data_IF_284867836194
#
_entry.id   IF_284867836194
#
_cell.length_a   1.000
_cell.length_b   1.000
_cell.length_c   1.000
_cell.angle_alpha   90.00
_cell.angle_beta   90.00
_cell.angle_gamma   90.00
#
_symmetry.space_group_name_H-M   'P 1'
#
loop_
_entity.id
_entity.type
_entity.pdbx_description
1 polymer ?
#
# COMPACT_ATOMS: atom_id res chain seq x y z
N UNK A 1 -24.96 -5.07 -27.40
CA UNK A 1 -24.11 -5.73 -27.99
C UNK A 1 -23.61 -6.31 -26.68
N UNK A 2 -23.76 -7.71 -26.32
CA UNK A 2 -23.28 -8.35 -25.57
C UNK A 2 -21.66 -8.31 -25.85
N UNK A 3 -20.92 -8.55 -24.58
CA UNK A 3 -19.39 -8.53 -24.60
C UNK A 3 -19.00 -10.17 -25.26
N UNK A 4 -18.63 -9.89 -26.13
CA UNK A 4 -18.12 -11.60 -26.74
C UNK A 4 -16.69 -12.02 -25.69
N UNK A 5 -16.59 -13.01 -25.61
CA UNK A 5 -15.61 -13.43 -24.46
C UNK A 5 -13.61 -12.90 -24.87
N UNK A 6 -13.40 -12.29 -26.14
CA UNK A 6 -12.34 -11.79 -26.90
C UNK A 6 -12.34 -10.64 -25.98
N UNK A 7 -13.42 -9.37 -26.04
CA UNK A 7 -13.57 -8.29 -25.65
C UNK A 7 -13.55 -8.32 -24.02
N UNK A 8 -14.41 -9.59 -23.39
CA UNK A 8 -13.95 -9.66 -22.18
C UNK A 8 -12.24 -9.54 -21.61
N UNK A 9 -11.95 -10.92 -22.25
CA UNK A 9 -10.06 -11.15 -21.94
C UNK A 9 -9.85 -9.15 -22.20
N UNK A 10 -9.65 -8.77 -23.03
CA UNK A 10 -9.28 -7.66 -23.70
C UNK A 10 -9.32 -6.50 -22.51
N UNK A 11 -10.20 -6.19 -21.70
CA UNK A 11 -10.82 -5.07 -20.96
C UNK A 11 -10.22 -5.87 -19.29
N UNK A 12 -10.15 -7.23 -19.29
CA UNK A 12 -9.46 -7.58 -18.30
C UNK A 12 -8.11 -7.75 -18.10
N UNK A 13 -7.66 -7.52 -19.22
CA UNK A 13 -6.15 -7.37 -19.48
C UNK A 13 -5.37 -5.99 -18.70
N UNK A 14 -6.58 -5.04 -19.45
CA UNK A 14 -6.66 -3.34 -19.03
C UNK A 14 -6.70 -3.44 -17.82
N UNK A 15 -7.57 -4.10 -16.97
CA UNK A 15 -8.01 -3.75 -15.64
C UNK A 15 -6.90 -3.80 -15.00
N UNK A 16 -6.24 -5.17 -14.77
CA UNK A 16 -5.18 -5.78 -14.26
C UNK A 16 -3.90 -5.04 -14.20
N UNK A 17 -3.92 -3.65 -15.68
CA UNK A 17 -2.71 -3.57 -15.97
C UNK A 17 -2.57 -2.43 -15.30
N UNK A 18 -3.80 -1.54 -14.99
CA UNK A 18 -4.07 -0.40 -14.53
C UNK A 18 -3.13 0.00 -12.80
N UNK A 19 -2.99 -0.74 -11.89
CA UNK A 19 -2.29 -0.72 -10.55
C UNK A 19 -1.15 -0.77 -10.83
N UNK A 20 -0.39 -1.22 -11.95
CA UNK A 20 1.02 -0.79 -12.22
C UNK A 20 1.58 0.00 -12.68
N UNK A 21 0.33 1.03 -13.03
CA UNK A 21 0.72 2.71 -13.22
C UNK A 21 0.56 3.77 -12.23
N UNK A 22 -0.40 3.38 -11.27
CA UNK A 22 -0.70 4.15 -10.23
C UNK A 22 0.22 5.11 -9.51
N UNK A 23 1.78 4.26 -9.21
CA UNK A 23 3.13 4.92 -8.45
C UNK A 23 3.68 4.37 -9.43
N UNK A 24 4.89 5.73 -9.62
CA UNK A 24 6.52 5.76 -10.58
C UNK A 24 7.19 6.08 -9.03
N UNK A 25 7.79 5.63 -8.14
CA UNK A 25 9.10 5.31 -7.96
C UNK A 25 10.00 6.16 -7.85
N UNK A 26 10.45 7.21 -7.63
CA UNK A 26 11.65 8.40 -7.75
C UNK A 26 12.78 8.53 -7.30
N UNK A 27 12.51 8.00 -5.97
CA UNK A 27 13.70 8.01 -4.82
C UNK A 27 13.65 6.80 -4.22
N UNK A 28 14.74 6.11 -3.21
CA UNK A 28 14.48 4.71 -2.36
C UNK A 28 15.20 5.62 -0.53
N UNK A 29 14.54 5.23 0.13
CA UNK A 29 14.51 5.95 1.56
C UNK A 29 15.44 4.42 2.55
N UNK A 30 16.32 5.02 3.22
CA UNK A 30 16.85 4.03 4.09
C UNK A 30 15.95 4.07 5.18
N UNK A 31 15.60 3.23 5.89
CA UNK A 31 14.91 3.39 7.10
C UNK A 31 16.34 2.86 8.54
N UNK A 32 15.82 3.96 9.30
CA UNK A 32 16.64 3.46 10.63
C UNK A 32 15.37 3.43 11.76
N UNK A 33 15.69 2.55 13.16
CA UNK A 33 14.44 1.95 13.59
C UNK A 33 14.93 1.01 14.88
N UNK A 34 14.14 0.93 15.68
CA UNK A 34 14.01 0.18 17.03
C UNK A 34 13.40 -0.22 17.52
N UNK A 35 13.02 -1.94 17.78
CA UNK A 35 12.48 -2.67 18.23
C UNK A 35 11.75 -2.32 19.58
N UNK A 36 10.63 -2.75 19.76
CA UNK A 36 10.13 -2.42 21.46
C UNK A 36 8.63 -3.42 21.92
N UNK A 37 8.24 -3.62 23.12
CA UNK A 37 6.90 -3.88 23.43
C UNK A 37 6.28 -3.00 24.03
N UNK A 38 6.60 -1.40 24.45
CA UNK A 38 5.99 -0.53 24.85
C UNK A 38 5.37 0.05 24.28
N UNK A 39 3.81 0.66 24.43
CA UNK A 39 3.64 1.08 23.84
C UNK A 39 3.65 2.94 24.06
N UNK A 40 4.34 3.02 23.33
CA UNK A 40 4.72 4.77 22.84
C UNK A 40 3.74 5.97 22.26
N UNK A 41 3.70 7.04 22.58
CA UNK A 41 3.63 8.14 21.95
C UNK A 41 4.67 8.63 21.27
N UNK A 42 4.16 9.16 19.94
CA UNK A 42 5.36 9.29 18.61
C UNK A 42 6.18 10.19 19.20
N UNK A 43 5.88 11.42 20.36
CA UNK A 43 6.56 12.20 20.90
C UNK A 43 7.72 11.68 21.93
N UNK A 44 7.80 10.17 22.17
CA UNK A 44 8.49 9.22 23.29
C UNK A 44 9.18 8.94 22.25
N UNK A 45 8.86 7.85 21.01
CA UNK A 45 9.45 7.34 20.25
C UNK A 45 10.69 8.26 19.42
N UNK A 46 9.86 9.13 18.68
CA UNK A 46 11.19 10.32 18.83
C UNK A 46 12.59 10.43 19.08
N UNK A 47 12.60 10.63 20.64
CA UNK A 47 13.68 10.28 21.07
C UNK A 47 14.04 9.55 21.89
N UNK A 48 13.76 8.16 21.50
CA UNK A 48 14.47 7.14 21.32
C UNK A 48 16.03 7.24 20.80
N UNK A 49 17.11 6.41 20.45
CA UNK A 49 18.16 5.88 19.90
C UNK A 49 17.73 4.90 18.57
N UNK A 50 17.76 5.62 17.28
CA UNK A 50 17.42 4.82 16.47
C UNK A 50 19.09 3.97 15.76
N UNK A 51 18.58 2.98 15.24
CA UNK A 51 19.66 2.29 14.79
C UNK A 51 19.78 1.74 13.30
N UNK A 52 20.58 1.92 11.84
CA UNK A 52 19.77 1.45 10.58
C UNK A 52 19.79 0.51 10.42
N UNK A 53 18.09 0.24 9.78
CA UNK A 53 17.66 -1.03 9.57
C UNK A 53 17.16 -1.26 7.92
N UNK A 54 18.20 -1.03 6.81
CA UNK A 54 17.97 -1.37 5.49
C UNK A 54 17.17 -2.45 5.51
N UNK A 55 16.95 -2.49 4.18
CA UNK A 55 16.67 -3.27 3.20
C UNK A 55 16.67 -5.16 3.87
N UNK A 56 15.92 -6.42 3.87
CA UNK A 56 16.07 -7.49 4.37
C UNK A 56 16.24 -7.61 5.93
N UNK A 57 16.54 -6.18 6.87
CA UNK A 57 16.51 -6.82 8.39
C UNK A 57 15.25 -7.44 8.64
N UNK A 58 15.72 -8.26 9.19
CA UNK A 58 14.51 -9.48 10.07
C UNK A 58 14.34 -8.96 11.14
N UNK A 59 13.15 -8.14 11.70
CA UNK A 59 12.89 -7.91 13.07
C UNK A 59 11.03 -8.51 13.33
N UNK A 60 10.72 -7.80 14.58
CA UNK A 60 9.58 -8.22 15.23
C UNK A 60 8.99 -9.46 15.55
N UNK A 61 9.52 -9.84 16.96
CA UNK A 61 8.71 -11.07 17.80
C UNK A 61 7.32 -10.87 17.75
N UNK A 62 6.65 -12.00 18.40
CA UNK A 62 5.48 -12.05 18.33
C UNK A 62 4.58 -10.51 19.34
N UNK A 63 3.62 -10.18 19.06
CA UNK A 63 3.62 -8.71 19.48
C UNK A 63 4.64 -7.44 19.98
N UNK A 64 5.37 -7.65 19.23
CA UNK A 64 6.40 -6.60 19.15
C UNK A 64 6.04 -5.21 18.32
N UNK A 65 6.24 -4.11 18.19
CA UNK A 65 6.62 -2.65 17.56
C UNK A 65 8.04 -2.50 17.14
N UNK A 66 7.98 -2.02 15.87
CA UNK A 66 8.81 -1.31 15.91
C UNK A 66 8.51 0.48 15.27
N UNK A 67 9.56 1.21 15.92
CA UNK A 67 9.18 2.79 15.29
C UNK A 67 10.39 2.17 14.06
N UNK A 68 9.98 3.13 13.59
CA UNK A 68 11.00 3.65 11.80
C UNK A 68 10.68 5.06 11.71
N UNK A 69 12.08 5.66 11.09
CA UNK A 69 11.67 6.81 10.72
C UNK A 69 12.94 7.21 9.77
N UNK A 70 12.50 8.35 8.38
CA UNK A 70 13.48 8.62 7.45
C UNK A 70 12.52 9.95 7.02
N UNK A 71 13.66 10.38 5.89
CA UNK A 71 13.23 11.83 5.60
C UNK A 71 12.59 12.04 4.45
N UNK A 72 11.94 12.61 3.49
CA UNK A 72 11.98 12.94 2.16
C UNK A 72 12.44 14.06 2.14
N UNK A 73 13.31 14.51 0.78
CA UNK A 73 13.48 15.51 0.89
C UNK A 73 12.84 15.91 -0.71
N UNK A 74 12.52 16.41 -1.26
CA UNK A 74 11.58 16.59 -2.79
C UNK A 74 12.21 17.27 -3.61
N UNK A 75 12.88 16.18 -4.90
CA UNK A 75 13.75 16.69 -5.69
C UNK A 75 13.09 17.72 -7.16
N UNK A 76 13.85 18.75 -8.18
CA UNK A 76 13.26 19.32 -8.60
C UNK A 76 12.48 18.12 -9.84
N UNK A 77 12.16 17.62 -10.05
CA UNK A 77 12.14 15.92 -10.95
C UNK A 77 10.71 16.22 -10.65
N UNK A 78 10.14 16.13 -9.59
CA UNK A 78 8.81 16.14 -9.26
C UNK A 78 7.94 17.17 -8.84
N UNK A 79 8.61 18.69 -9.35
CA UNK A 79 7.83 19.26 -9.07
C UNK A 79 6.53 19.96 -9.41
N UNK A 80 5.26 20.35 -8.25
CA UNK A 80 3.93 20.42 -9.24
C UNK A 80 3.43 18.54 -9.32
N UNK A 81 4.27 17.63 -8.93
CA UNK A 81 3.33 16.61 -9.26
C UNK A 81 2.99 16.32 -7.96
N UNK A 82 1.89 15.28 -7.77
CA UNK A 82 1.12 14.70 -6.54
C UNK A 82 2.94 12.93 -5.71
N UNK A 83 2.89 13.96 -4.85
CA UNK A 83 4.19 13.08 -4.04
C UNK A 83 3.75 12.13 -3.34
N UNK A 84 4.37 11.19 -3.09
CA UNK A 84 3.94 10.23 -2.28
C UNK A 84 4.52 9.23 -1.70
N UNK A 85 4.30 8.70 -0.28
CA UNK A 85 5.45 7.81 0.36
C UNK A 85 4.85 6.41 0.21
N UNK A 86 5.67 5.64 -0.11
CA UNK A 86 5.71 4.20 0.10
C UNK A 86 6.58 3.18 1.00
N UNK A 87 6.28 3.28 2.05
CA UNK A 87 6.72 2.55 3.36
C UNK A 87 6.53 1.23 3.47
N UNK A 88 7.90 0.80 3.31
CA UNK A 88 7.88 -1.13 3.40
C UNK A 88 8.79 -1.69 4.67
N UNK A 89 7.95 -1.25 6.14
CA UNK A 89 8.74 -1.72 7.70
C UNK A 89 8.53 -3.19 7.55
N UNK A 90 7.66 -3.83 6.77
CA UNK A 90 7.33 -5.06 7.35
C UNK A 90 5.74 -5.80 7.54
N UNK A 91 5.06 -4.75 8.41
CA UNK A 91 4.14 -5.07 9.08
C UNK A 91 3.36 -3.45 9.05
N UNK A 92 1.87 -4.34 9.57
CA UNK A 92 1.23 -2.39 9.61
C UNK A 92 1.35 -1.61 10.45
N UNK A 93 1.11 -0.33 9.76
CA UNK A 93 2.22 0.81 10.54
C UNK A 93 0.94 1.95 10.54
N UNK A 94 1.08 2.64 11.62
CA UNK A 94 0.75 4.01 11.64
C UNK A 94 1.61 5.06 11.44
N UNK A 95 1.36 5.87 10.10
CA UNK A 95 2.23 6.88 9.51
C UNK A 95 2.28 8.79 10.14
N UNK A 96 3.36 8.87 10.75
CA UNK A 96 3.18 10.25 10.71
C UNK A 96 3.81 10.71 10.20
N UNK A 97 3.97 12.15 9.34
CA UNK A 97 4.28 13.33 8.78
C UNK A 97 5.08 14.54 9.39
N UNK A 98 5.90 15.12 9.64
CA UNK A 98 6.11 15.92 10.49
C UNK A 98 5.55 16.15 11.81
N UNK A 99 5.28 15.18 12.38
CA UNK A 99 5.03 14.97 14.26
C UNK A 99 3.07 14.78 14.32
N UNK A 100 2.77 14.47 12.86
CA UNK A 100 1.20 14.57 12.69
C UNK A 100 0.75 13.16 11.99
N UNK A 101 -0.30 12.52 12.39
CA UNK A 101 -1.04 11.55 11.87
C UNK A 101 -1.19 11.77 10.27
N UNK A 102 -0.84 10.92 9.17
CA UNK A 102 -0.87 11.30 8.31
C UNK A 102 -1.32 9.81 7.61
N UNK A 103 -1.53 8.64 8.27
CA UNK A 103 -2.53 7.58 7.77
C UNK A 103 -1.78 6.09 8.23
N UNK A 104 -2.36 5.38 7.51
CA UNK A 104 -1.93 3.97 7.91
C UNK A 104 -1.43 3.42 6.73
N UNK A 105 -0.11 2.28 6.69
CA UNK A 105 0.56 1.29 5.79
C UNK A 105 -0.10 -0.03 5.95
N UNK A 106 -0.82 -0.57 5.17
CA UNK A 106 -0.71 -1.90 5.18
C UNK A 106 -0.80 -2.63 3.84
N UNK A 107 -1.58 -3.93 4.29
CA UNK A 107 -1.53 -4.98 2.59
C UNK A 107 -2.36 -4.35 1.50
N UNK A 108 -3.07 -3.44 1.94
CA UNK A 108 -4.16 -3.01 0.48
C UNK A 108 -3.53 -1.06 0.72
N UNK A 109 -3.10 -0.49 1.77
CA UNK A 109 -3.03 0.59 1.79
C UNK A 109 -1.59 0.82 1.57
N UNK A 110 -1.13 1.20 0.74
CA UNK A 110 0.43 1.19 0.60
C UNK A 110 1.19 2.60 0.58
N UNK A 111 0.44 3.42 0.17
CA UNK A 111 0.75 5.03 -0.31
C UNK A 111 0.04 5.64 0.71
N UNK A 112 1.30 6.70 1.00
CA UNK A 112 0.70 8.13 1.50
C UNK A 112 1.07 9.12 1.27
N UNK A 113 -0.48 10.18 0.66
CA UNK A 113 0.56 11.42 0.19
C UNK A 113 1.17 12.44 0.93
N UNK A 114 2.14 12.61 0.61
CA UNK A 114 3.05 13.81 1.12
C UNK A 114 2.57 15.47 1.25
N UNK A 115 2.43 15.36 -0.13
CA UNK A 115 1.95 16.40 -0.81
C UNK A 115 1.11 16.46 -1.92
N UNK A 116 0.05 17.28 -2.55
CA UNK A 116 -0.65 17.10 -3.73
C UNK A 116 -0.12 17.92 -5.14
N UNK A 117 0.66 19.15 -4.47
CA UNK A 117 1.54 19.67 -5.66
C UNK A 117 3.25 19.66 -4.96
N UNK A 118 4.21 18.84 -5.11
CA UNK A 118 5.24 19.44 -4.75
C UNK A 118 6.44 20.15 -5.40
N UNK A 119 6.42 20.80 -3.92
CA UNK A 119 7.65 21.93 -3.51
C UNK A 119 9.24 21.54 -3.45
N UNK A 120 9.99 21.33 -4.95
CA UNK A 120 11.36 21.10 -4.29
C UNK A 120 12.00 21.55 -3.39
N UNK A 121 13.30 20.86 -2.62
CA UNK A 121 13.76 21.20 -1.70
C UNK A 121 12.79 21.05 -0.39
N UNK A 122 11.48 21.05 -0.12
CA UNK A 122 10.66 20.56 0.98
C UNK A 122 10.97 19.37 1.55
N UNK A 123 11.15 19.78 3.25
CA UNK A 123 11.87 18.27 4.07
C UNK A 123 10.36 17.92 4.53
N UNK A 124 10.44 16.60 4.55
CA UNK A 124 9.44 15.79 5.09
C UNK A 124 10.02 14.81 6.38
N UNK A 125 9.80 14.85 7.66
CA UNK A 125 10.27 14.17 8.59
C UNK A 125 9.19 12.61 8.62
N UNK A 126 9.87 12.01 9.04
CA UNK A 126 8.83 10.39 8.87
C UNK A 126 8.69 10.02 9.45
N UNK A 127 8.00 9.24 10.49
CA UNK A 127 7.48 8.42 11.41
C UNK A 127 6.74 7.83 11.44
N UNK A 128 7.32 6.29 11.47
CA UNK A 128 5.95 4.69 12.01
C UNK A 128 6.32 3.97 12.86
N UNK A 129 5.34 4.08 13.33
CA UNK A 129 4.84 2.65 14.30
C UNK A 129 4.32 1.35 13.16
N UNK A 130 4.75 0.49 13.92
CA UNK A 130 4.80 -0.80 12.75
C UNK A 130 4.69 -1.87 13.81
N UNK A 131 3.62 -2.97 13.20
CA UNK A 131 2.87 -3.85 14.36
C UNK A 131 3.77 -5.23 13.34
N UNK A 132 4.62 -5.67 14.43
CA UNK A 132 4.94 -7.11 13.88
C UNK A 132 4.25 -8.33 13.37
N UNK A 133 2.68 -7.71 14.56
CA UNK A 133 1.76 -9.16 14.32
C UNK A 133 1.93 -10.21 15.17
N UNK A 134 1.08 -11.48 14.90
CA UNK A 134 1.19 -12.38 16.62
C UNK A 134 1.48 -13.82 15.51
N UNK A 135 1.92 -13.67 14.97
CA UNK A 135 1.55 -15.23 13.39
C UNK A 135 0.80 -15.13 12.97
N UNK A 136 0.97 -16.50 11.82
CA UNK A 136 -0.05 -17.08 11.04
C UNK A 136 -1.49 -16.25 10.94
N UNK A 137 -1.83 -15.11 10.24
CA UNK A 137 -3.55 -14.97 9.78
C UNK A 137 -4.50 -16.59 9.29
N UNK A 138 -4.56 -17.26 9.54
CA UNK A 138 -5.29 -18.52 9.09
C UNK A 138 -6.65 -18.13 9.04
N UNK A 139 -6.86 -17.79 7.45
CA UNK A 139 -8.53 -17.80 7.21
C UNK A 139 -9.02 -19.32 6.79
N UNK A 140 -10.07 -19.70 7.66
CA UNK A 140 -10.74 -21.09 7.16
C UNK A 140 -11.03 -21.80 8.46
N UNK A 141 -12.02 -22.21 8.16
CA UNK A 141 -12.88 -22.90 10.03
C UNK A 141 -12.99 -24.18 9.05
N UNK A 142 -12.34 -25.07 8.79
CA UNK A 142 -11.91 -26.26 8.57
C UNK A 142 -11.76 -27.17 9.66
N UNK A 143 -12.30 -28.45 9.34
CA UNK A 143 -11.90 -29.62 10.56
C UNK A 143 -9.94 -29.65 10.46
N UNK A 144 -9.23 -29.16 11.57
CA UNK A 144 -8.35 -29.46 11.93
C UNK A 144 -8.14 -31.00 12.56
N UNK A 145 -6.98 -31.46 12.14
CA UNK A 145 -7.37 -33.06 12.65
C UNK A 145 -6.27 -33.04 13.68
N UNK A 146 -6.74 -34.39 14.97
CA UNK A 146 -6.48 -33.96 16.06
C UNK A 146 -5.11 -34.03 15.96
N UNK A 147 -4.17 -33.14 16.61
CA UNK A 147 -2.73 -32.92 16.79
C UNK A 147 -1.97 -32.04 15.84
N UNK A 148 -2.78 -31.48 15.13
CA UNK A 148 -2.73 -30.30 14.18
C UNK A 148 -2.67 -29.11 14.45
N UNK A 149 -1.77 -28.42 14.79
CA UNK A 149 -1.52 -26.92 14.99
C UNK A 149 -2.03 -26.27 14.07
N UNK A 150 -2.83 -25.40 14.29
CA UNK A 150 -3.78 -24.57 13.13
C UNK A 150 -3.21 -22.91 12.94
N UNK A 151 -2.51 -22.78 14.30
CA UNK A 151 -2.00 -21.27 14.31
C UNK A 151 -1.03 -21.69 14.98
N UNK A 152 0.44 -22.19 14.51
CA UNK A 152 1.88 -22.53 14.71
C UNK A 152 2.30 -21.00 15.51
N UNK A 153 3.17 -20.98 16.30
CA UNK A 153 4.14 -20.18 17.32
C UNK A 153 4.78 -19.41 16.08
N UNK A 154 5.01 -18.12 16.07
CA UNK A 154 6.06 -17.49 15.05
C UNK A 154 7.36 -17.23 15.56
N UNK A 155 8.33 -17.59 14.42
CA UNK A 155 9.48 -17.25 14.97
C UNK A 155 9.82 -16.08 15.97
N UNK A 156 11.14 -16.02 16.24
CA UNK A 156 11.81 -14.60 16.93
C UNK A 156 11.74 -13.29 15.89
N UNK A 157 11.76 -13.54 14.56
CA UNK A 157 11.72 -12.64 13.87
C UNK A 157 10.47 -12.92 12.79
N UNK A 158 9.31 -12.11 12.70
CA UNK A 158 8.50 -12.78 11.34
C UNK A 158 8.28 -11.64 10.50
N UNK A 159 8.89 -10.41 10.69
CA UNK A 159 8.84 -9.23 9.55
C UNK A 159 10.32 -9.05 9.18
N UNK A 160 10.21 -8.43 7.91
CA UNK A 160 11.70 -8.12 7.41
C UNK A 160 10.96 -6.79 6.36
N UNK A 161 12.39 -5.59 6.84
CA UNK A 161 12.06 -4.43 5.85
C UNK A 161 12.31 -4.71 4.54
N UNK A 162 11.37 -4.47 3.84
CA UNK A 162 11.17 -3.53 2.35
C UNK A 162 11.98 -2.77 1.69
N UNK A 163 11.73 -2.64 0.43
CA UNK A 163 12.46 -1.21 0.07
C UNK A 163 11.06 -0.29 -0.08
N UNK A 164 11.77 0.78 1.05
CA UNK A 164 10.68 1.77 0.92
C UNK A 164 11.07 3.12 -0.09
N UNK A 165 10.12 3.69 -0.31
CA UNK A 165 10.44 4.61 -1.83
C UNK A 165 9.49 5.92 -1.24
N UNK A 166 10.13 7.08 -2.10
CA UNK A 166 9.50 8.24 -2.56
C UNK A 166 8.87 8.60 -4.04
N UNK A 167 7.86 8.96 -4.43
CA UNK A 167 7.72 9.11 -5.47
C UNK A 167 6.14 9.59 -6.21
N UNK A 168 6.07 9.73 -7.67
CA UNK A 168 4.68 10.14 -8.30
C UNK A 168 3.91 9.46 -8.55
N UNK A 169 2.61 9.56 -7.60
CA UNK A 169 1.44 9.17 -7.94
C UNK A 169 0.44 9.92 -9.26
N UNK A 170 0.04 9.36 -10.05
CA UNK A 170 -0.45 9.14 -11.09
C UNK A 170 -2.59 9.12 -11.08
N UNK A 171 -2.80 10.38 -10.39
CA UNK A 171 -4.34 10.61 -9.99
C UNK A 171 -4.74 10.10 -11.03
N UNK A 172 -4.85 10.81 -12.34
CA UNK A 172 -5.34 10.25 -13.56
C UNK A 172 -5.85 8.76 -14.16
N UNK A 173 -4.82 8.12 -14.08
CA UNK A 173 -4.96 6.32 -14.03
C UNK A 173 -5.51 5.45 -12.95
N UNK A 174 -5.44 6.07 -12.11
CA UNK A 174 -6.16 5.67 -10.58
C UNK A 174 -7.79 5.75 -10.94
N UNK A 175 -8.02 7.34 -11.46
CA UNK A 175 -9.65 7.79 -11.07
C UNK A 175 -9.88 6.55 -12.50
N UNK A 176 -9.65 7.02 -13.88
CA UNK A 176 -10.22 5.58 -14.67
C UNK A 176 -10.42 4.47 -14.26
N UNK A 177 -9.15 3.80 -13.65
CA UNK A 177 -9.53 2.60 -12.99
C UNK A 177 -11.04 2.11 -12.14
N UNK A 178 -11.09 3.79 -10.90
CA UNK A 178 -12.14 3.74 -10.67
C UNK A 178 -13.17 3.45 -11.36
N UNK A 179 -13.36 4.04 -12.49
CA UNK A 179 -14.30 4.25 -13.16
C UNK A 179 -14.81 3.07 -13.93
N UNK A 180 -13.37 2.60 -14.62
CA UNK A 180 -13.69 0.89 -15.63
C UNK A 180 -14.34 0.02 -14.35
N UNK A 181 -13.37 -0.23 -12.92
CA UNK A 181 -13.95 -0.93 -12.03
C UNK A 181 -15.22 -1.04 -11.64
N UNK A 182 -15.85 0.17 -11.81
CA UNK A 182 -17.34 0.86 -11.30
C UNK A 182 -18.11 -0.07 -11.90
N UNK A 183 -17.71 0.76 -13.47
CA UNK A 183 -19.00 0.37 -14.59
C UNK A 183 -18.89 -1.33 -15.14
N UNK A 184 -17.74 -1.77 -14.76
CA UNK A 184 -17.70 -3.00 -15.17
C UNK A 184 -18.20 -4.19 -13.42
N UNK A 185 -17.95 -3.73 -12.96
CA UNK A 185 -19.25 -4.24 -11.40
C UNK A 185 -20.65 -4.31 -11.60
N UNK A 186 -20.70 -2.68 -12.28
CA UNK A 186 -22.43 -2.73 -11.97
C UNK A 186 -23.28 -3.14 -12.79
N UNK A 187 -22.16 -3.83 -14.24
CA UNK A 187 -22.26 -4.19 -15.89
C UNK A 187 -22.74 -5.96 -15.45
N UNK A 188 -21.88 -6.17 -14.63
CA UNK A 188 -21.66 -8.15 -14.06
C UNK A 188 -23.21 -7.91 -13.23
N UNK A 189 -23.57 -6.88 -12.75
CA UNK A 189 -25.18 -7.11 -11.55
C UNK A 189 -26.16 -6.84 -12.11
N UNK A 190 -26.21 -6.06 -13.37
CA UNK A 190 -27.57 -5.74 -14.28
C UNK A 190 -27.86 -6.69 -14.55
N UNK A 191 -29.34 -6.48 -15.11
CA UNK A 191 -29.87 -7.27 -16.23
C UNK A 191 -28.99 -6.75 -17.65
N UNK A 192 -28.83 -8.47 -17.82
CA UNK A 192 -28.13 -8.37 -19.21
C UNK A 192 -28.58 -8.04 -20.28
N UNK A 193 -30.12 -8.06 -20.34
CA UNK A 193 -30.56 -7.54 -21.60
C UNK A 193 -31.15 -5.72 -21.22
N UNK A 194 -30.74 -5.32 -20.35
CA UNK A 194 -31.06 -3.85 -20.13
C UNK A 194 -30.28 -2.93 -21.13
N UNK A 195 -30.42 -1.78 -21.43
CA UNK A 195 -29.51 -1.08 -22.56
C UNK A 195 -28.53 -0.15 -21.59
N UNK A 196 -28.93 0.17 -20.22
CA UNK A 196 -27.28 0.24 -19.32
C UNK A 196 -26.23 -0.38 -19.69
N UNK A 197 -26.51 -2.08 -19.63
CA UNK A 197 -25.69 -3.03 -20.11
C UNK A 197 -24.85 -3.03 -21.34
N UNK A 198 -25.80 -2.06 -22.30
CA UNK A 198 -25.03 -1.90 -23.41
C UNK A 198 -24.42 -0.75 -23.96
N UNK A 199 -24.82 0.24 -23.39
CA UNK A 199 -24.03 1.45 -23.14
C UNK A 199 -22.32 1.27 -22.38
N UNK A 200 -22.64 -0.04 -21.09
CA UNK A 200 -21.42 0.04 -20.31
C UNK A 200 -20.31 -0.93 -21.56
N UNK A 201 -21.13 -2.08 -21.97
CA UNK A 201 -20.17 -2.24 -22.47
C UNK A 201 -19.86 -1.69 -24.17
N UNK A 202 -20.39 -0.87 -24.81
CA UNK A 202 -19.78 -0.49 -25.44
C UNK A 202 -18.69 0.75 -25.01
N UNK A 203 -18.92 1.77 -24.05
CA UNK A 203 -17.97 2.33 -23.44
C UNK A 203 -16.59 1.72 -23.29
N UNK A 204 -16.94 0.30 -22.27
CA UNK A 204 -15.43 -0.49 -21.77
C UNK A 204 -14.65 -0.91 -23.34
N UNK A 205 -15.64 -1.15 -24.51
CA UNK A 205 -14.93 -1.05 -25.55
C UNK A 205 -14.28 -0.55 -26.47
N UNK A 206 -14.68 0.77 -25.79
CA UNK A 206 -14.27 2.41 -26.56
C UNK A 206 -12.41 2.74 -26.01
N UNK A 207 -13.14 2.45 -24.41
CA UNK A 207 -11.93 2.71 -23.65
C UNK A 207 -10.53 2.16 -23.85
N UNK A 208 -10.46 0.65 -24.30
CA UNK A 208 -9.29 -0.25 -24.64
C UNK A 208 -8.96 -0.08 -26.28
N UNK A 209 -9.72 0.77 -26.87
CA UNK A 209 -9.28 1.00 -28.33
C UNK A 209 -8.56 2.07 -28.59
#
# INVERSE_FOLDING_TARGET
MALTVEWKRRIDRWRQEHPHHFYSPVGELELEGFVTREQLLPEEAARRAYAPMPEGTAWGAKWEYAWFRTTVVVPEEVAGERLVLALRPGGESAVFVDGVAAGAVDREHTEITLAREAVPGTRYEILSETYAGHGPRVSGGGPVGYGRESVPEPPDKQAVVGQSTFGVWNEEVYQLYIEVETLYDIREHLDANSLRVDEIDQALCDYTT
#
